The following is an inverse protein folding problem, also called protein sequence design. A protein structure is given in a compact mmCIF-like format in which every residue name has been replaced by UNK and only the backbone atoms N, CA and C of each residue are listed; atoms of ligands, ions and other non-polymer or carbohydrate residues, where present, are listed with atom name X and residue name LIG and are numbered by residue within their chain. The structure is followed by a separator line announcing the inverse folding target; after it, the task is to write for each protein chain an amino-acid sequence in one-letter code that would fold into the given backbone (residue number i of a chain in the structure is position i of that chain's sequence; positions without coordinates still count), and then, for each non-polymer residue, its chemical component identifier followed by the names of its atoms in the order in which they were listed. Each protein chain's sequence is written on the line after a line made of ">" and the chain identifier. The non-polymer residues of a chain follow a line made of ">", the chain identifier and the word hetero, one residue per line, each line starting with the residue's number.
data_IF_884170022882
#
_entry.id   IF_884170022882
#
_cell.length_a   1.000
_cell.length_b   1.000
_cell.length_c   1.000
_cell.angle_alpha   90.00
_cell.angle_beta   90.00
_cell.angle_gamma   90.00
#
_symmetry.space_group_name_H-M   'P 1'
#
loop_
_entity.id
_entity.type
_entity.pdbx_description
1 polymer ?
#
# COMPACT_ATOMS: atom_id res chain seq x y z
N UNK A 1 6.68 16.62 -17.62
CA UNK A 1 6.12 15.29 -16.87
C UNK A 1 6.60 14.21 -17.53
N UNK A 2 7.67 13.62 -17.10
CA UNK A 2 8.72 12.60 -17.73
C UNK A 2 7.83 11.47 -17.57
N UNK A 3 7.45 11.22 -16.74
CA UNK A 3 7.06 9.64 -16.36
C UNK A 3 5.79 10.03 -15.32
N UNK A 4 4.73 9.08 -15.48
CA UNK A 4 3.39 8.95 -14.46
C UNK A 4 3.48 7.51 -13.52
N UNK A 5 4.48 6.90 -13.31
CA UNK A 5 4.89 5.88 -12.98
C UNK A 5 5.49 5.07 -12.08
N UNK A 6 6.57 6.23 -11.56
CA UNK A 6 7.31 6.27 -10.92
C UNK A 6 7.40 5.72 -9.09
N UNK A 7 6.73 4.84 -9.13
CA UNK A 7 5.99 4.16 -7.51
C UNK A 7 6.84 3.09 -6.72
N UNK A 8 7.89 2.85 -7.43
CA UNK A 8 8.91 2.01 -6.91
C UNK A 8 10.54 2.15 -6.93
N UNK A 9 10.83 3.60 -6.35
CA UNK A 9 12.25 4.35 -6.47
C UNK A 9 12.60 4.33 -8.27
N UNK A 10 13.58 5.25 -8.27
CA UNK A 10 13.81 6.07 -9.89
C UNK A 10 15.55 6.07 -9.23
N UNK A 11 16.29 6.07 -10.68
CA UNK A 11 17.47 6.63 -10.72
C UNK A 11 17.87 7.15 -12.23
N UNK A 12 18.69 8.42 -12.03
CA UNK A 12 19.27 8.86 -13.61
C UNK A 12 20.40 8.44 -13.95
N UNK A 13 20.51 7.78 -15.30
CA UNK A 13 22.22 7.34 -15.90
C UNK A 13 22.78 8.93 -16.14
N UNK A 14 24.05 8.07 -16.47
CA UNK A 14 24.93 9.03 -17.09
C UNK A 14 24.77 9.67 -18.08
N UNK A 15 23.68 9.23 -19.55
CA UNK A 15 23.58 9.24 -20.54
C UNK A 15 22.13 10.13 -20.47
N UNK A 16 21.57 10.68 -19.36
CA UNK A 16 20.50 11.37 -19.12
C UNK A 16 18.96 10.70 -19.56
N UNK A 17 19.05 9.39 -19.18
CA UNK A 17 18.04 8.37 -18.92
C UNK A 17 17.61 8.45 -17.65
N UNK A 18 16.07 8.77 -17.19
CA UNK A 18 15.28 8.12 -16.10
C UNK A 18 15.11 6.21 -16.19
N UNK A 19 15.55 5.92 -15.20
CA UNK A 19 15.02 4.31 -15.26
C UNK A 19 14.39 4.36 -13.66
N UNK A 20 13.42 3.20 -13.61
CA UNK A 20 12.33 3.36 -12.09
C UNK A 20 12.01 2.08 -12.07
N UNK A 21 11.36 1.62 -10.98
CA UNK A 21 11.03 0.36 -10.57
C UNK A 21 9.31 0.13 -11.04
N UNK A 22 8.92 -0.93 -11.28
CA UNK A 22 7.39 -0.87 -11.52
C UNK A 22 7.04 -2.53 -11.14
N UNK A 23 5.74 -3.09 -11.13
CA UNK A 23 5.39 -4.19 -10.81
C UNK A 23 5.34 -4.80 -12.17
N UNK A 24 6.13 -4.73 -13.16
CA UNK A 24 6.65 -5.05 -14.18
C UNK A 24 7.83 -5.16 -14.71
N UNK A 25 8.52 -4.81 -14.05
CA UNK A 25 10.17 -4.58 -14.43
C UNK A 25 10.64 -3.28 -13.83
N UNK A 26 11.99 -3.40 -14.41
CA UNK A 26 12.39 -1.81 -14.29
C UNK A 26 12.33 -1.35 -15.86
N UNK A 27 11.57 0.08 -16.02
CA UNK A 27 11.45 0.85 -17.33
C UNK A 27 12.37 1.62 -17.39
N UNK A 28 12.86 2.18 -18.59
CA UNK A 28 13.46 3.58 -18.95
C UNK A 28 13.18 4.84 -19.54
N UNK A 29 13.16 5.87 -19.67
CA UNK A 29 12.54 6.83 -20.61
C UNK A 29 14.07 8.18 -20.87
N UNK A 30 14.30 8.79 -22.07
CA UNK A 30 14.86 9.52 -21.75
C UNK A 30 14.24 10.81 -21.10
N UNK A 31 15.48 11.82 -20.69
CA UNK A 31 15.44 13.03 -19.88
C UNK A 31 14.22 14.14 -20.52
N UNK A 32 14.87 13.80 -22.29
CA UNK A 32 13.68 14.53 -23.38
C UNK A 32 12.54 14.38 -22.99
N UNK A 33 12.00 13.50 -22.38
CA UNK A 33 11.20 12.38 -22.88
C UNK A 33 10.40 11.92 -23.68
N UNK A 34 9.41 10.73 -24.38
CA UNK A 34 9.05 9.83 -25.14
C UNK A 34 8.15 8.68 -24.15
N UNK A 35 8.84 7.73 -25.25
CA UNK A 35 7.93 6.42 -24.73
C UNK A 35 8.41 5.38 -23.84
N UNK A 36 8.29 4.76 -22.90
CA UNK A 36 8.80 4.32 -21.82
C UNK A 36 9.14 2.70 -22.66
N UNK A 37 10.55 2.52 -22.25
CA UNK A 37 10.93 1.28 -22.78
C UNK A 37 11.22 0.52 -21.01
N UNK A 38 10.48 -1.18 -21.86
CA UNK A 38 11.10 -1.88 -20.39
C UNK A 38 12.83 -2.51 -20.66
N UNK A 39 13.19 -1.86 -19.36
CA UNK A 39 14.84 -2.71 -19.01
C UNK A 39 14.53 -4.06 -18.98
N UNK A 40 13.94 -4.55 -17.72
CA UNK A 40 13.81 -5.77 -17.20
C UNK A 40 12.52 -5.88 -17.17
N UNK A 41 12.10 -7.47 -17.80
CA UNK A 41 11.29 -8.28 -17.51
C UNK A 41 11.11 -9.17 -16.26
N UNK A 42 9.97 -9.42 -15.82
CA UNK A 42 9.86 -10.69 -14.58
C UNK A 42 9.79 -11.77 -15.20
N UNK A 43 10.35 -12.92 -14.53
CA UNK A 43 9.97 -14.27 -14.89
C UNK A 43 9.19 -14.89 -13.64
N UNK A 44 8.27 -15.48 -14.15
CA UNK A 44 6.85 -16.08 -13.56
C UNK A 44 7.27 -17.55 -13.12
N UNK A 45 8.54 -18.11 -13.58
CA UNK A 45 9.06 -19.13 -13.04
C UNK A 45 9.41 -18.95 -11.98
N UNK A 46 10.06 -17.73 -11.85
CA UNK A 46 11.22 -17.25 -9.94
C UNK A 46 10.03 -16.80 -9.12
N UNK A 47 8.64 -16.73 -9.52
CA UNK A 47 7.48 -16.06 -9.19
C UNK A 47 7.77 -14.46 -8.70
N UNK A 48 8.68 -13.96 -9.40
CA UNK A 48 9.23 -12.39 -9.45
C UNK A 48 7.83 -11.47 -9.72
N UNK A 49 7.60 -10.18 -9.09
CA UNK A 49 6.34 -9.97 -9.10
C UNK A 49 6.06 -8.78 -9.32
N UNK A 50 7.84 -8.06 -8.65
CA UNK A 50 8.26 -6.26 -8.91
C UNK A 50 9.74 -5.93 -9.19
N UNK A 51 10.33 -5.71 -10.00
CA UNK A 51 11.69 -5.05 -10.19
C UNK A 51 11.84 -3.29 -9.43
N UNK A 52 12.28 -3.00 -8.30
CA UNK A 52 12.01 -1.79 -8.09
C UNK A 52 13.80 -1.32 -7.46
N UNK A 53 13.85 -0.30 -6.96
CA UNK A 53 14.84 1.02 -6.69
C UNK A 53 16.21 0.72 -7.45
N UNK A 54 15.98 0.92 -8.76
CA UNK A 54 17.54 1.14 -9.40
C UNK A 54 18.29 1.95 -8.82
N UNK A 55 19.40 1.72 -8.72
CA UNK A 55 20.51 2.51 -8.58
C UNK A 55 21.55 2.14 -9.49
N UNK A 56 22.42 3.55 -10.07
CA UNK A 56 23.31 3.22 -11.09
C UNK A 56 24.88 3.40 -10.32
N UNK A 57 25.28 1.87 -10.46
CA UNK A 57 26.60 2.13 -10.25
C UNK A 57 27.47 2.75 -10.85
N UNK A 58 28.76 2.91 -10.26
CA UNK A 58 29.70 3.85 -11.06
C UNK A 58 30.21 3.29 -12.41
N UNK A 59 30.05 1.97 -12.39
CA UNK A 59 30.37 0.78 -13.80
C UNK A 59 29.38 1.31 -15.14
N UNK A 60 28.13 1.64 -14.53
CA UNK A 60 27.08 1.88 -14.82
C UNK A 60 26.49 0.85 -15.27
N UNK A 61 26.47 -0.30 -14.42
CA UNK A 61 25.82 -1.55 -14.17
C UNK A 61 24.63 -1.15 -13.11
N UNK A 62 23.46 -1.78 -13.39
CA UNK A 62 21.99 -1.22 -12.54
C UNK A 62 22.13 -2.49 -11.01
N UNK A 63 22.49 -1.54 -10.10
CA UNK A 63 22.05 -2.34 -8.65
C UNK A 63 20.27 -2.34 -8.68
N UNK A 64 19.51 -3.39 -8.50
CA UNK A 64 17.80 -3.39 -8.30
C UNK A 64 17.69 -4.24 -7.29
N UNK A 65 15.87 -4.61 -6.52
CA UNK A 65 15.78 -5.28 -6.08
C UNK A 65 14.93 -6.10 -6.49
N UNK A 66 14.47 -7.19 -6.84
CA UNK A 66 13.60 -8.71 -7.08
C UNK A 66 12.59 -8.60 -5.66
N UNK A 67 11.24 -8.67 -5.96
CA UNK A 67 10.90 -9.23 -5.40
C UNK A 67 9.95 -10.65 -5.81
N UNK A 68 9.96 -11.76 -4.94
CA UNK A 68 9.41 -13.25 -5.52
C UNK A 68 8.51 -13.37 -4.58
N UNK A 69 7.56 -14.84 -4.78
CA UNK A 69 6.90 -15.15 -4.33
C UNK A 69 8.04 -16.41 -3.67
N UNK A 70 8.99 -16.60 -4.24
CA UNK A 70 10.01 -17.38 -3.50
C UNK A 70 11.29 -17.09 -2.72
N UNK A 71 11.09 -16.97 -1.62
CA UNK A 71 12.57 -16.48 -0.99
C UNK A 71 13.62 -16.76 -1.76
N UNK A 72 14.06 -17.25 -1.90
CA UNK A 72 15.48 -17.83 -2.90
C UNK A 72 15.69 -16.87 -4.31
N UNK A 73 14.49 -16.25 -4.42
CA UNK A 73 14.90 -15.41 -5.56
C UNK A 73 14.64 -14.14 -5.25
N UNK A 74 14.13 -13.58 -4.18
CA UNK A 74 14.02 -12.25 -3.41
C UNK A 74 15.19 -11.82 -3.23
N UNK A 75 15.66 -10.78 -3.21
CA UNK A 75 16.81 -9.69 -3.19
C UNK A 75 17.60 -8.52 -4.05
N UNK A 76 18.75 -8.44 -3.77
CA UNK A 76 19.43 -7.19 -4.85
C UNK A 76 20.22 -7.85 -5.82
N UNK A 77 20.26 -7.65 -7.18
CA UNK A 77 20.53 -8.00 -8.13
C UNK A 77 21.50 -6.87 -9.38
N UNK A 78 22.05 -7.21 -9.90
CA UNK A 78 22.63 -6.56 -10.74
C UNK A 78 22.77 -6.98 -11.88
N UNK A 79 22.59 -5.99 -12.95
CA UNK A 79 22.43 -6.06 -14.52
C UNK A 79 23.62 -5.61 -15.33
N UNK A 80 24.08 -6.07 -16.55
CA UNK A 80 24.34 -4.65 -17.30
C UNK A 80 23.32 -4.23 -18.42
N UNK A 81 23.14 -3.08 -18.81
CA UNK A 81 22.39 -2.50 -19.33
C UNK A 81 21.95 -3.16 -20.89
N UNK A 82 23.72 -3.60 -21.34
CA UNK A 82 23.98 -4.42 -22.20
C UNK A 82 23.05 -5.79 -22.35
N UNK A 83 22.89 -6.18 -21.37
CA UNK A 83 22.85 -7.95 -21.19
C UNK A 83 21.92 -7.60 -19.92
N UNK A 84 20.42 -6.98 -19.85
CA UNK A 84 19.53 -7.06 -18.43
C UNK A 84 19.05 -8.44 -18.36
N UNK A 85 18.99 -9.49 -19.13
CA UNK A 85 18.71 -10.98 -18.92
C UNK A 85 19.30 -11.85 -18.08
N UNK A 86 20.93 -11.21 -18.05
CA UNK A 86 21.75 -12.34 -16.93
C UNK A 86 21.71 -11.48 -15.45
N UNK A 87 21.23 -11.55 -14.92
CA UNK A 87 20.79 -11.52 -13.40
C UNK A 87 21.57 -11.90 -12.27
N UNK A 88 22.47 -10.96 -11.65
CA UNK A 88 23.74 -11.81 -10.89
C UNK A 88 22.63 -11.56 -9.32
N UNK A 89 22.54 -12.24 -8.61
CA UNK A 89 22.11 -12.18 -7.54
C UNK A 89 23.46 -11.80 -6.20
N UNK A 90 23.30 -10.35 -5.79
CA UNK A 90 24.42 -10.17 -4.78
C UNK A 90 24.04 -10.29 -3.21
N UNK A 91 22.92 -10.24 -2.89
CA UNK A 91 22.44 -10.55 -1.66
C UNK A 91 21.15 -11.13 -1.22
N UNK A 92 20.55 -12.42 -0.70
CA UNK A 92 19.36 -12.29 -0.49
C UNK A 92 18.88 -11.60 0.58
N UNK A 93 17.77 -10.87 0.36
CA UNK A 93 17.49 -9.40 1.65
C UNK A 93 15.95 -9.42 1.16
N UNK A 94 15.06 -9.00 2.11
CA UNK A 94 13.91 -8.77 1.77
C UNK A 94 13.89 -7.33 1.68
N UNK A 95 14.90 -6.46 1.70
CA UNK A 95 14.80 -4.88 1.83
C UNK A 95 15.82 -4.81 0.47
N UNK A 96 15.88 -2.95 0.21
CA UNK A 96 16.65 -2.76 -0.65
C UNK A 96 18.18 -2.56 -0.26
N UNK A 97 19.04 -2.02 -1.24
CA UNK A 97 20.67 -1.69 -0.84
C UNK A 97 21.27 -0.62 -0.91
N UNK A 98 21.85 0.26 -0.09
CA UNK A 98 22.70 1.23 -0.60
C UNK A 98 24.20 1.02 -1.41
N UNK A 99 24.37 1.20 -2.32
CA UNK A 99 26.18 1.34 -2.42
C UNK A 99 26.83 2.95 -2.31
N UNK A 100 27.35 2.83 -1.84
CA UNK A 100 28.36 4.03 -0.90
C UNK A 100 30.10 3.36 -0.84
N UNK A 101 31.20 4.16 -1.12
CA UNK A 101 32.40 3.88 -0.59
C UNK A 101 32.91 2.36 -0.59
N UNK A 102 32.45 1.80 -1.81
CA UNK A 102 33.05 0.84 -2.41
C UNK A 102 32.48 -0.42 -1.34
N UNK A 103 31.35 -0.15 -1.15
CA UNK A 103 30.39 -1.50 0.02
C UNK A 103 29.04 -1.27 0.43
N UNK A 104 28.33 -2.26 0.28
CA UNK A 104 26.41 -2.51 -0.11
C UNK A 104 26.51 -2.21 1.87
N UNK A 105 25.23 -1.18 1.76
CA UNK A 105 24.49 -1.50 2.80
C UNK A 105 23.16 -2.30 2.67
N UNK A 106 23.11 -2.90 3.55
CA UNK A 106 21.41 -3.27 3.73
C UNK A 106 20.79 -3.39 5.01
N UNK A 107 19.57 -3.92 5.25
CA UNK A 107 18.94 -4.65 6.46
C UNK A 107 19.26 -5.87 6.81
N UNK A 108 19.52 -6.48 8.09
CA UNK A 108 19.64 -7.85 8.08
C UNK A 108 18.57 -8.38 9.16
N UNK A 109 17.96 -8.39 9.50
CA UNK A 109 16.80 -7.98 10.47
C UNK A 109 16.24 -6.44 10.73
N UNK A 110 16.09 -6.05 12.13
CA UNK A 110 16.51 -4.90 11.97
C UNK A 110 17.90 -3.92 12.21
N UNK A 111 18.76 -4.22 12.18
CA UNK A 111 20.38 -3.71 11.94
C UNK A 111 20.58 -3.83 10.62
N UNK A 112 21.39 -2.17 10.54
CA UNK A 112 21.78 -1.88 9.01
C UNK A 112 23.28 -2.77 9.31
N UNK A 113 23.32 -3.60 8.10
CA UNK A 113 24.66 -3.60 8.01
C UNK A 113 25.86 -3.41 6.77
N UNK A 114 27.00 -3.61 6.79
CA UNK A 114 27.97 -3.27 5.40
C UNK A 114 28.19 -4.30 5.31
N UNK A 115 29.22 -4.45 4.02
CA UNK A 115 30.12 -5.57 3.57
C UNK A 115 30.64 -4.87 1.98
N UNK A 116 31.63 -5.35 2.03
CA UNK A 116 33.06 -4.65 0.87
C UNK A 116 32.23 -5.06 -0.59
N UNK A 117 31.79 -4.38 -1.19
CA UNK A 117 31.54 -4.83 -2.78
C UNK A 117 32.43 -4.47 -3.58
N UNK A 118 32.73 -5.78 -4.04
CA UNK A 118 33.98 -5.09 -5.82
C UNK A 118 33.00 -4.89 -6.75
N UNK A 119 32.68 -3.70 -7.39
CA UNK A 119 31.71 -3.28 -8.15
C UNK A 119 32.17 -3.64 -9.74
N UNK A 120 33.68 -4.10 -10.02
CA UNK A 120 34.28 -4.64 -11.20
C UNK A 120 33.34 -6.50 -11.11
N UNK A 121 34.34 -7.29 -9.91
CA UNK A 121 33.31 -8.73 -10.02
C UNK A 121 32.21 -8.88 -9.83
N UNK A 122 31.28 -7.97 -9.34
CA UNK A 122 30.11 -7.97 -8.63
C UNK A 122 29.86 -9.10 -7.44
N UNK A 123 30.79 -9.12 -7.01
CA UNK A 123 30.90 -9.64 -5.39
C UNK A 123 31.12 -9.01 -3.85
N UNK A 124 30.12 -9.42 -3.21
CA UNK A 124 30.66 -9.13 -1.77
C UNK A 124 32.21 -9.52 -1.30
N UNK A 125 32.63 -9.27 -0.20
CA UNK A 125 34.06 -9.46 -0.01
C UNK A 125 34.14 -9.48 1.88
N UNK A 126 35.06 -10.13 2.18
CA UNK A 126 35.07 -10.25 3.94
C UNK A 126 33.93 -10.20 4.36
N UNK A 127 33.61 -10.06 5.95
CA UNK A 127 32.21 -10.39 6.33
C UNK A 127 31.30 -9.33 6.65
N UNK A 128 30.02 -9.43 6.38
CA UNK A 128 29.60 -8.06 6.73
C UNK A 128 29.43 -7.33 8.69
N UNK A 129 29.39 -6.00 8.06
CA UNK A 129 29.76 -5.43 9.66
C UNK A 129 28.43 -4.61 10.03
N UNK A 130 27.98 -4.70 11.20
CA UNK A 130 26.77 -4.08 12.07
C UNK A 130 27.49 -2.48 11.93
N UNK A 131 26.54 -1.65 11.16
CA UNK A 131 26.63 -0.45 11.07
C UNK A 131 25.89 0.65 12.41
N UNK A 132 24.61 0.11 12.49
CA UNK A 132 23.44 0.50 13.25
C UNK A 132 22.77 -0.82 13.28
N UNK A 133 22.36 -0.86 15.01
CA UNK A 133 21.55 -2.20 15.52
C UNK A 133 20.31 -1.78 15.12
N UNK A 134 19.72 -0.46 14.52
CA UNK A 134 18.08 -0.17 14.13
C UNK A 134 18.58 0.42 12.38
N UNK A 135 17.49 -0.20 12.09
CA UNK A 135 16.92 0.62 10.28
C UNK A 135 15.64 0.53 10.29
N UNK A 136 15.08 1.82 10.12
CA UNK A 136 13.84 1.40 9.26
C UNK A 136 14.09 1.17 7.73
N UNK A 137 12.84 0.04 7.31
CA UNK A 137 12.59 -0.08 6.40
C UNK A 137 10.81 -0.03 5.90
N UNK A 138 10.15 0.51 5.17
CA UNK A 138 8.89 0.58 4.70
C UNK A 138 8.18 -0.90 3.75
N UNK A 139 7.10 -0.44 4.11
CA UNK A 139 6.47 -1.90 3.58
C UNK A 139 7.01 -2.20 2.14
N UNK A 140 7.39 -1.40 1.18
CA UNK A 140 7.94 -1.86 -0.07
C UNK A 140 9.35 -2.28 0.16
N UNK A 141 9.88 -2.43 1.41
CA UNK A 141 11.42 -2.91 1.41
C UNK A 141 12.21 -1.58 1.38
N UNK A 142 11.93 -0.40 0.86
CA UNK A 142 13.10 0.74 1.27
C UNK A 142 13.33 1.03 2.17
N UNK A 143 14.75 0.77 2.23
CA UNK A 143 15.53 1.25 2.96
C UNK A 143 15.71 2.57 3.93
N UNK A 144 15.65 2.95 5.33
CA UNK A 144 15.28 4.67 5.28
C UNK A 144 16.98 4.80 5.72
N UNK A 145 17.92 4.91 4.50
CA UNK A 145 19.05 5.26 5.32
C UNK A 145 19.67 6.11 3.98
N UNK A 146 20.55 6.84 4.04
CA UNK A 146 21.35 7.05 3.03
C UNK A 146 22.59 7.28 3.50
N UNK A 147 23.70 6.90 2.68
CA UNK A 147 24.83 7.31 2.65
C UNK A 147 25.51 8.04 1.37
N UNK A 148 26.40 9.03 2.09
CA UNK A 148 27.51 9.49 1.01
C UNK A 148 28.55 10.02 1.44
N UNK A 149 29.58 9.24 1.34
CA UNK A 149 31.25 8.85 1.46
C UNK A 149 31.54 8.64 2.67
N UNK A 150 32.02 9.26 3.63
CA UNK A 150 31.78 9.57 5.05
C UNK A 150 30.78 9.55 6.14
N UNK A 151 29.54 10.04 5.58
CA UNK A 151 28.42 9.94 5.92
C UNK A 151 27.33 9.44 5.89
N UNK A 152 26.72 8.47 7.00
CA UNK A 152 25.81 8.00 6.79
C UNK A 152 24.35 8.61 7.90
N UNK A 153 23.54 8.98 7.63
CA UNK A 153 22.06 8.95 8.10
C UNK A 153 21.22 7.88 7.77
N UNK A 154 20.57 7.52 9.41
CA UNK A 154 19.73 6.39 9.37
C UNK A 154 18.16 6.50 10.13
N UNK A 155 17.58 6.65 9.69
CA UNK A 155 15.87 6.61 10.11
C UNK A 155 16.44 5.56 11.06
N UNK A 156 16.08 5.43 12.50
CA UNK A 156 16.02 4.17 13.63
C UNK A 156 14.35 4.73 13.86
N UNK A 157 13.79 4.90 13.21
CA UNK A 157 12.20 4.35 13.53
C UNK A 157 11.88 3.31 13.11
N UNK A 158 11.03 2.67 13.97
CA UNK A 158 10.62 1.02 13.65
C UNK A 158 9.44 1.24 12.52
N UNK A 159 9.48 0.34 11.41
CA UNK A 159 8.51 0.61 10.45
C UNK A 159 7.30 0.41 11.00
N UNK A 160 6.98 -0.44 12.00
CA UNK A 160 5.92 -0.43 13.19
C UNK A 160 5.45 0.75 14.03
N UNK A 161 5.13 1.97 13.23
CA UNK A 161 4.63 2.99 13.74
C UNK A 161 3.60 2.27 14.97
N UNK A 162 3.01 2.47 15.92
CA UNK A 162 1.91 2.23 16.43
C UNK A 162 1.31 3.58 16.34
N UNK A 163 0.07 2.71 16.29
CA UNK A 163 -1.19 3.77 16.27
C UNK A 163 -2.30 3.87 17.15
N UNK A 164 -2.85 5.01 17.62
CA UNK A 164 -4.17 4.22 18.48
C UNK A 164 -5.01 4.83 17.97
N UNK A 165 -6.06 3.81 18.04
CA UNK A 165 -7.71 4.72 17.10
C UNK A 165 -7.98 5.41 18.23
N UNK A 166 -8.53 6.67 17.55
CA UNK A 166 -9.04 7.65 18.59
C UNK A 166 -10.45 8.36 17.49
N UNK A 167 -11.49 8.14 18.19
CA UNK A 167 -12.49 8.99 18.27
C UNK A 167 -12.05 10.42 17.96
N UNK A 168 -12.68 10.77 16.71
CA UNK A 168 -12.53 12.68 16.97
C UNK A 168 -14.13 12.97 16.17
N UNK A 169 -14.45 14.57 16.89
CA UNK A 169 -15.75 15.11 16.38
C UNK A 169 -15.67 15.49 15.00
N UNK A 170 -16.60 15.89 15.05
CA UNK A 170 -16.71 16.96 13.36
C UNK A 170 -15.99 18.04 13.37
N UNK A 171 -14.94 18.27 14.72
CA UNK A 171 -14.09 19.58 14.79
C UNK A 171 -12.62 18.86 14.73
N UNK A 172 -12.62 17.66 14.48
CA UNK A 172 -11.69 17.36 14.43
C UNK A 172 -11.07 16.88 16.57
N UNK A 173 -11.71 16.81 17.43
CA UNK A 173 -11.24 17.20 18.60
C UNK A 173 -11.84 15.82 18.96
N UNK A 174 -10.53 15.18 19.91
CA UNK A 174 -10.06 13.86 20.69
C UNK A 174 -11.31 13.68 21.54
N UNK A 175 -12.41 12.56 21.39
CA UNK A 175 -13.74 12.21 22.22
C UNK A 175 -13.38 11.15 22.76
N UNK A 176 -12.77 10.29 22.38
CA UNK A 176 -12.45 8.78 22.90
C UNK A 176 -11.32 7.87 22.10
N UNK A 177 -10.92 6.86 22.89
CA UNK A 177 -10.03 5.79 22.76
C UNK A 177 -10.57 4.94 21.94
N UNK A 178 -10.18 4.07 21.08
CA UNK A 178 -10.59 2.63 21.00
C UNK A 178 -9.40 1.08 20.63
N UNK A 179 -9.84 0.67 21.29
CA UNK A 179 -8.69 -0.51 21.54
C UNK A 179 -7.49 -0.43 21.97
N UNK A 180 -6.68 -1.62 22.15
CA UNK A 180 -5.18 -0.66 22.75
C UNK A 180 -3.92 -0.49 21.37
N UNK A 181 -3.11 -0.11 21.34
CA UNK A 181 -2.21 0.68 20.11
C UNK A 181 -1.39 -0.52 19.59
N UNK A 182 -1.63 -0.39 17.94
CA UNK A 182 -0.89 -1.47 17.15
C UNK A 182 -0.28 -0.66 15.66
N UNK A 183 0.17 -1.36 15.10
CA UNK A 183 0.53 -1.25 13.80
C UNK A 183 -0.74 -1.29 12.59
N UNK A 184 -0.95 -0.60 12.60
CA UNK A 184 -2.31 -0.44 11.95
C UNK A 184 -1.87 0.23 10.64
N UNK A 185 -2.44 -0.39 9.90
CA UNK A 185 -2.42 -0.48 7.95
C UNK A 185 -4.07 -0.36 7.43
N UNK A 186 -4.93 -0.82 8.18
CA UNK A 186 -6.27 -0.75 6.99
C UNK A 186 -6.75 -1.34 7.62
N UNK A 187 -8.38 -0.75 8.13
CA UNK A 187 -9.59 -0.86 9.22
C UNK A 187 -10.53 -0.51 8.82
N UNK A 188 -11.89 -1.50 8.81
CA UNK A 188 -13.07 -1.27 8.67
C UNK A 188 -14.00 -1.71 10.46
N UNK A 189 -15.37 -0.87 10.45
CA UNK A 189 -16.02 -1.25 11.34
C UNK A 189 -17.20 -2.03 10.66
N UNK A 190 -17.30 -3.19 11.51
CA UNK A 190 -18.53 -4.11 11.44
C UNK A 190 -20.03 -3.51 10.96
N UNK A 191 -20.74 -3.95 9.98
CA UNK A 191 -22.14 -3.04 9.89
C UNK A 191 -22.83 -2.66 11.11
N UNK A 192 -22.87 -3.19 12.03
CA UNK A 192 -23.67 -2.93 13.34
C UNK A 192 -22.43 -1.87 13.85
N UNK A 193 -21.41 -1.86 13.91
CA UNK A 193 -20.24 -0.94 14.18
C UNK A 193 -20.09 -1.07 15.62
N UNK A 194 -20.10 -2.87 16.22
CA UNK A 194 -20.13 -3.20 17.45
C UNK A 194 -18.21 -3.41 17.21
N UNK A 195 -17.82 -3.58 16.13
CA UNK A 195 -16.55 -4.22 16.04
C UNK A 195 -15.74 -3.45 14.26
N UNK A 196 -14.24 -3.92 14.92
CA UNK A 196 -13.23 -3.33 14.21
C UNK A 196 -12.78 -4.60 13.71
N UNK A 197 -12.48 -4.74 11.94
CA UNK A 197 -11.89 -5.60 11.28
C UNK A 197 -10.25 -4.67 11.02
N UNK A 198 -9.28 -5.19 11.34
CA UNK A 198 -7.81 -4.35 11.39
C UNK A 198 -6.87 -5.08 10.69
N UNK A 199 -5.95 -5.09 9.70
CA UNK A 199 -5.01 -5.15 8.92
C UNK A 199 -3.78 -4.55 10.02
N UNK A 200 -3.22 -5.39 10.76
CA UNK A 200 -2.14 -5.39 11.56
C UNK A 200 -0.56 -5.71 11.49
N UNK A 201 0.18 -5.05 10.78
CA UNK A 201 1.48 -5.58 10.98
C UNK A 201 2.29 -6.06 12.00
N UNK A 202 3.26 -7.37 11.18
CA UNK A 202 4.12 -7.98 11.99
C UNK A 202 5.61 -8.51 11.36
N UNK A 203 6.22 -8.76 11.66
CA UNK A 203 7.67 -8.33 11.43
C UNK A 203 7.78 -9.31 9.93
N UNK A 204 7.10 -10.07 9.92
CA UNK A 204 6.80 -11.56 8.93
C UNK A 204 5.72 -11.45 7.87
N UNK A 205 4.91 -9.81 7.79
CA UNK A 205 3.70 -9.83 7.19
C UNK A 205 2.72 -8.97 7.81
N UNK A 206 1.44 -8.85 7.80
CA UNK A 206 0.35 -8.58 8.61
C UNK A 206 -1.08 -9.64 8.55
N UNK A 207 -1.65 -9.57 9.56
CA UNK A 207 -3.06 -10.68 9.40
C UNK A 207 -4.03 -9.63 9.78
N UNK A 208 -5.02 -9.92 9.80
CA UNK A 208 -6.32 -9.41 10.30
C UNK A 208 -6.37 -9.88 11.83
N UNK A 209 -7.43 -8.54 12.57
CA UNK A 209 -6.96 -9.21 14.05
C UNK A 209 -8.71 -8.07 14.20
N UNK A 210 -9.46 -8.39 15.28
CA UNK A 210 -10.64 -8.10 15.39
C UNK A 210 -10.68 -7.36 16.78
N UNK A 211 -11.52 -6.51 17.14
CA UNK A 211 -11.53 -5.79 18.87
C UNK A 211 -13.25 -5.20 18.47
N UNK A 212 -13.86 -5.41 19.50
CA UNK A 212 -14.64 -4.80 20.06
C UNK A 212 -15.13 -3.65 21.12
N UNK A 213 -16.63 -2.63 20.40
CA UNK A 213 -16.12 -1.87 21.54
C UNK A 213 -16.39 -1.89 22.82
N UNK A 214 -15.31 -1.16 23.50
CA UNK A 214 -15.33 -1.40 25.16
C UNK A 214 -14.65 -2.46 25.74
N UNK A 215 -14.27 -3.43 24.16
CA UNK A 215 -12.72 -4.08 24.26
C UNK A 215 -11.50 -3.71 24.02
N UNK A 216 -10.29 -3.81 24.85
CA UNK A 216 -9.32 -3.24 24.74
C UNK A 216 -7.92 -4.25 23.70
N UNK A 217 -8.82 -5.17 24.18
CA UNK A 217 -7.70 -6.59 23.21
C UNK A 217 -8.15 -6.63 22.16
N UNK A 218 -7.61 -6.91 21.19
CA UNK A 218 -7.12 -7.11 19.39
C UNK A 218 -7.24 -8.65 19.81
N UNK A 219 -8.28 -9.35 19.50
CA UNK A 219 -8.63 -10.85 18.98
C UNK A 219 -7.79 -11.29 17.61
N UNK A 220 -6.47 -12.00 17.36
CA UNK A 220 -6.19 -12.41 16.24
C UNK A 220 -7.14 -13.13 15.12
N UNK A 221 -7.62 -13.04 14.03
CA UNK A 221 -8.59 -13.34 12.93
C UNK A 221 -7.90 -14.14 11.91
N UNK A 222 -7.06 -13.78 11.41
CA UNK A 222 -6.56 -15.06 10.03
C UNK A 222 -5.35 -14.92 10.42
N UNK A 223 -4.73 -16.50 9.66
CA UNK A 223 -3.59 -17.28 10.21
C UNK A 223 -2.86 -17.78 9.13
N UNK A 224 -3.21 -17.22 7.42
CA UNK A 224 -2.88 -17.48 6.42
C UNK A 224 -0.90 -16.87 6.60
N UNK A 225 -0.14 -17.59 5.65
CA UNK A 225 1.17 -17.04 5.70
C UNK A 225 1.31 -15.90 4.80
N UNK A 226 1.69 -15.05 4.94
CA UNK A 226 2.31 -13.93 4.25
C UNK A 226 1.45 -12.59 4.77
N UNK A 227 1.20 -11.95 4.57
CA UNK A 227 0.39 -10.52 4.59
C UNK A 227 -1.75 -10.76 3.97
N UNK A 228 -2.29 -10.74 4.93
CA UNK A 228 -3.83 -10.68 5.27
C UNK A 228 -4.15 -8.99 5.29
N UNK A 229 -4.95 -8.08 4.29
CA UNK A 229 -5.16 -6.53 4.43
C UNK A 229 -6.68 -6.62 3.69
N UNK A 230 -6.97 -5.29 3.95
CA UNK A 230 -8.42 -4.91 3.26
C UNK A 230 -9.34 -5.48 3.45
N UNK A 231 -9.92 -5.77 4.66
CA UNK A 231 -11.12 -6.30 5.34
C UNK A 231 -12.16 -5.15 5.15
N UNK A 232 -13.53 -6.36 4.33
CA UNK A 232 -14.80 -5.81 3.76
C UNK A 232 -15.91 -6.73 4.51
N UNK A 233 -16.49 -6.33 5.72
CA UNK A 233 -17.41 -7.05 6.46
C UNK A 233 -18.51 -7.28 4.93
N UNK A 234 -19.12 -8.41 5.09
CA UNK A 234 -20.62 -9.16 4.56
C UNK A 234 -21.37 -8.21 5.49
N UNK A 235 -22.29 -7.46 5.02
CA UNK A 235 -23.79 -6.67 5.50
C UNK A 235 -24.69 -6.78 6.91
N UNK A 236 -24.43 -8.44 6.60
CA UNK A 236 -24.90 -9.02 8.22
C UNK A 236 -23.83 -9.08 9.16
N UNK A 237 -23.04 -8.84 8.51
CA UNK A 237 -21.52 -8.95 9.61
C UNK A 237 -21.25 -10.62 10.35
N UNK A 238 -21.53 -11.08 9.44
CA UNK A 238 -21.21 -12.63 9.49
C UNK A 238 -20.12 -13.02 9.43
N UNK A 239 -19.48 -12.51 8.08
CA UNK A 239 -18.29 -12.90 7.15
C UNK A 239 -17.58 -11.54 7.14
N UNK A 240 -16.31 -12.10 6.90
CA UNK A 240 -15.06 -10.63 6.17
C UNK A 240 -14.72 -11.30 5.04
N UNK A 241 -14.71 -10.84 4.12
CA UNK A 241 -13.98 -10.38 2.81
C UNK A 241 -12.24 -10.00 2.73
N UNK A 242 -11.40 -10.77 2.35
CA UNK A 242 -9.86 -9.89 2.86
C UNK A 242 -9.34 -10.03 1.46
N UNK A 243 -7.99 -9.34 1.51
CA UNK A 243 -6.84 -9.71 0.37
C UNK A 243 -6.09 -10.44 1.20
N UNK A 244 -5.54 -11.86 0.79
CA UNK A 244 -4.32 -12.33 1.25
C UNK A 244 -3.38 -12.46 0.09
N UNK A 245 -1.95 -11.94 -0.04
CA UNK A 245 -0.49 -11.39 -0.69
C UNK A 245 -0.43 -13.03 -1.42
N UNK A 246 -0.02 -14.19 -0.46
CA UNK A 246 0.48 -14.88 -0.97
C UNK A 246 -0.61 -16.13 -1.25
N UNK A 247 -1.12 -16.55 -1.82
CA UNK A 247 -1.51 -15.64 -3.40
C UNK A 247 -1.83 -14.48 -3.15
N UNK A 248 -2.28 -13.72 -3.86
CA UNK A 248 -2.73 -11.95 -4.03
C UNK A 248 -4.28 -12.15 -4.64
N UNK A 249 -5.28 -13.02 -3.31
CA UNK A 249 -6.66 -12.96 -4.19
C UNK A 249 -7.71 -13.25 -3.01
N UNK A 250 -8.81 -12.95 -3.18
CA UNK A 250 -9.82 -12.89 -1.94
C UNK A 250 -10.03 -14.19 -1.06
N UNK A 251 -10.20 -14.33 -0.24
CA UNK A 251 -10.22 -15.12 1.33
C UNK A 251 -11.77 -14.75 1.85
N UNK A 252 -12.30 -15.48 2.51
CA UNK A 252 -13.67 -15.20 3.14
C UNK A 252 -13.90 -15.94 4.21
N UNK A 253 -13.71 -15.29 5.52
CA UNK A 253 -14.41 -16.48 6.53
C UNK A 253 -15.10 -15.57 7.66
N UNK A 254 -15.88 -16.26 7.97
CA UNK A 254 -16.82 -16.31 9.06
C UNK A 254 -16.52 -15.75 10.62
N UNK A 255 -16.96 -15.09 11.35
CA UNK A 255 -16.30 -14.23 12.21
C UNK A 255 -17.08 -15.25 13.91
N UNK A 256 -17.84 -15.97 13.48
CA UNK A 256 -18.00 -16.97 14.68
C UNK A 256 -17.41 -17.92 14.39
N UNK A 257 -16.60 -18.29 13.56
CA UNK A 257 -15.91 -19.81 13.14
C UNK A 257 -14.39 -20.31 13.45
N UNK A 258 -14.93 -21.06 14.19
CA UNK A 258 -12.31 -20.99 14.37
C UNK A 258 -12.15 -21.74 12.91
N UNK A 259 -12.86 -21.85 11.60
CA UNK A 259 -13.13 -22.50 10.44
C UNK A 259 -12.07 -21.80 9.88
N UNK A 260 -11.56 -22.27 8.98
CA UNK A 260 -10.50 -22.09 8.16
C UNK A 260 -10.47 -20.72 7.32
N UNK A 261 -9.56 -20.20 6.57
CA UNK A 261 -10.01 -19.28 5.50
C UNK A 261 -10.30 -19.66 4.63
N UNK A 262 -11.47 -19.41 3.57
CA UNK A 262 -11.73 -20.09 2.54
C UNK A 262 -11.72 -19.22 1.56
N UNK A 263 -10.52 -19.72 0.38
CA UNK A 263 -10.27 -18.98 -0.97
C UNK A 263 -11.31 -18.71 -1.68
N UNK A 264 -11.39 -17.18 -2.27
CA UNK A 264 -12.19 -17.21 -3.23
C UNK A 264 -12.12 -17.32 -4.44
N UNK A 265 -10.80 -16.22 -4.77
CA UNK A 265 -10.62 -16.07 -6.11
C UNK A 265 -9.48 -16.71 -6.69
N UNK A 266 -8.84 -16.91 -7.79
CA UNK A 266 -7.34 -17.56 -8.44
C UNK A 266 -7.36 -16.44 -9.65
N UNK A 267 -7.46 -15.29 -9.35
CA UNK A 267 -6.95 -14.90 -10.74
C UNK A 267 -5.38 -14.60 -10.73
N UNK A 268 -4.58 -14.60 -11.83
CA UNK A 268 -3.15 -13.90 -11.98
C UNK A 268 -2.69 -12.52 -11.46
N UNK A 269 -3.82 -11.75 -11.55
CA UNK A 269 -3.69 -10.38 -11.18
C UNK A 269 -4.04 -10.28 -9.99
N UNK A 270 -3.52 -9.03 -9.88
CA UNK A 270 -3.58 -8.49 -8.05
C UNK A 270 -5.14 -8.13 -7.53
N UNK A 271 -5.72 -8.32 -6.88
CA UNK A 271 -7.11 -8.12 -6.55
C UNK A 271 -6.78 -7.35 -4.99
N UNK A 272 -7.62 -6.24 -4.99
CA UNK A 272 -8.11 -5.70 -4.09
C UNK A 272 -9.78 -5.54 -3.45
N UNK A 273 -10.60 -5.95 -2.42
CA UNK A 273 -11.73 -5.76 -1.75
C UNK A 273 -12.03 -4.61 -1.68
N UNK A 274 -13.10 -3.55 -1.91
CA UNK A 274 -13.25 -2.16 -1.64
C UNK A 274 -14.52 -2.31 -0.88
N UNK A 275 -15.65 -2.81 -1.08
CA UNK A 275 -16.87 -2.53 -0.70
C UNK A 275 -17.70 -3.64 -0.93
N UNK A 276 -18.74 -3.73 0.08
CA UNK A 276 -19.72 -4.55 -0.22
C UNK A 276 -21.43 -4.12 -0.16
N UNK A 277 -21.96 -4.16 -1.14
CA UNK A 277 -23.50 -3.72 -0.91
C UNK A 277 -24.51 -3.73 -0.31
N UNK A 278 -25.43 -3.11 0.28
CA UNK A 278 -26.09 -3.49 1.70
C UNK A 278 -26.89 -4.20 1.87
N UNK A 279 -27.64 -4.71 0.24
CA UNK A 279 -27.91 -5.77 0.00
C UNK A 279 -27.67 -7.19 0.21
N UNK A 280 -26.32 -6.91 0.32
CA UNK A 280 -25.93 -8.24 -0.06
C UNK A 280 -25.31 -9.01 -1.21
N UNK A 281 -25.56 -8.20 -1.89
CA UNK A 281 -25.49 -8.97 -3.43
C UNK A 281 -24.92 -8.74 -4.35
N UNK A 282 -23.51 -7.75 -3.92
CA UNK A 282 -22.60 -7.51 -5.01
C UNK A 282 -21.22 -6.87 -4.13
N UNK A 283 -20.04 -7.74 -4.95
CA UNK A 283 -18.68 -7.41 -3.94
C UNK A 283 -18.12 -6.27 -4.98
N UNK A 284 -17.42 -5.09 -4.83
CA UNK A 284 -16.64 -4.07 -5.39
C UNK A 284 -15.64 -4.31 -5.00
N UNK A 285 -14.52 -4.33 -6.22
CA UNK A 285 -13.14 -4.22 -6.12
C UNK A 285 -12.19 -3.97 -7.22
N UNK A 286 -11.29 -3.42 -6.99
CA UNK A 286 -9.94 -3.46 -7.99
C UNK A 286 -9.16 -4.15 -8.57
N UNK A 287 -8.93 -4.39 -9.32
CA UNK A 287 -7.62 -5.56 -10.32
C UNK A 287 -6.62 -4.85 -10.94
N UNK A 288 -5.62 -5.05 -10.84
CA UNK A 288 -4.60 -4.59 -11.48
C UNK A 288 -4.24 -5.20 -13.04
N UNK A 289 -4.60 -4.74 -14.13
CA UNK A 289 -3.91 -5.62 -15.85
C UNK A 289 -2.60 -4.78 -16.06
N UNK A 290 -2.03 -5.25 -16.74
CA UNK A 290 -0.93 -4.32 -17.86
C UNK A 290 -1.80 -3.77 -18.70
N UNK A 291 -1.15 -2.57 -18.69
CA UNK A 291 -1.84 -1.48 -19.44
C UNK A 291 -2.83 -0.85 -19.20
N UNK A 292 -4.04 -0.82 -18.68
CA UNK A 292 -5.02 0.00 -18.01
C UNK A 292 -4.67 0.14 -16.91
N UNK A 293 -3.74 -0.60 -15.77
CA UNK A 293 -3.54 -0.81 -14.68
C UNK A 293 -4.56 -1.04 -13.07
N UNK A 294 -5.35 0.01 -12.71
CA UNK A 294 -6.09 -0.61 -11.60
C UNK A 294 -7.63 -0.16 -12.40
N UNK A 295 -8.59 -1.75 -12.45
CA UNK A 295 -9.60 -1.05 -12.68
C UNK A 295 -10.89 -1.62 -12.24
N UNK A 296 -11.79 -1.31 -11.65
CA UNK A 296 -12.74 -1.28 -11.07
C UNK A 296 -14.12 -2.39 -11.81
N UNK A 297 -14.14 -3.52 -11.00
CA UNK A 297 -14.76 -4.52 -11.20
C UNK A 297 -16.27 -4.80 -10.03
N UNK A 298 -16.94 -5.96 -10.70
CA UNK A 298 -18.36 -6.16 -9.48
C UNK A 298 -18.28 -7.19 -9.35
N UNK A 299 -18.24 -8.52 -8.48
CA UNK A 299 -18.35 -10.06 -8.35
C UNK A 299 -19.65 -10.40 -7.65
N UNK A 300 -21.15 -10.79 -8.39
CA UNK A 300 -21.93 -11.05 -8.22
C UNK A 300 -21.66 -12.47 -6.20
N UNK A 301 -22.81 -12.08 -5.48
CA UNK A 301 -22.95 -12.97 -4.59
C UNK A 301 -24.23 -13.76 -4.45
N UNK A 302 -24.20 -14.96 -3.86
CA UNK A 302 -24.91 -16.13 -4.29
C UNK A 302 -26.25 -15.49 -2.94
N UNK A 303 -27.64 -16.46 -2.95
CA UNK A 303 -28.40 -16.27 -2.23
C UNK A 303 -28.34 -16.55 -0.52
N UNK A 304 -26.52 -17.63 -0.52
CA UNK A 304 -26.09 -18.23 0.83
C UNK A 304 -25.08 -17.28 1.25
N UNK A 305 -24.84 -15.88 0.65
CA UNK A 305 -23.97 -15.29 1.07
C UNK A 305 -22.33 -15.46 0.61
N UNK A 306 -22.10 -16.38 -0.63
CA UNK A 306 -20.72 -16.80 -0.85
C UNK A 306 -20.38 -15.79 -2.29
N UNK A 307 -19.49 -15.31 -2.53
CA UNK A 307 -18.97 -14.47 -3.82
C UNK A 307 -18.64 -15.56 -4.71
N UNK A 308 -19.30 -15.07 -5.71
CA UNK A 308 -19.55 -15.48 -7.25
C UNK A 308 -18.02 -15.15 -8.15
N UNK A 309 -16.86 -15.71 -8.47
CA UNK A 309 -15.84 -15.16 -9.42
C UNK A 309 -16.13 -15.58 -10.87
N UNK A 310 -16.88 -16.44 -11.26
CA UNK A 310 -17.34 -16.87 -12.33
C UNK A 310 -18.14 -16.13 -13.09
N UNK A 311 -19.03 -15.15 -12.09
CA UNK A 311 -19.67 -13.99 -12.80
C UNK A 311 -18.87 -12.43 -12.38
N UNK A 312 -18.12 -12.26 -12.20
CA UNK A 312 -17.25 -11.15 -12.11
C UNK A 312 -17.05 -10.21 -13.60
N UNK A 313 -17.52 -8.97 -13.55
CA UNK A 313 -17.62 -8.46 -14.52
C UNK A 313 -16.81 -6.77 -14.61
N UNK A 314 -16.47 -6.56 -15.40
CA UNK A 314 -15.81 -5.12 -15.23
C UNK A 314 -16.86 -4.24 -14.96
N UNK A 315 -16.50 -3.07 -14.03
CA UNK A 315 -17.40 -1.87 -14.02
C UNK A 315 -16.56 -0.90 -14.51
N UNK A 316 -15.86 -0.50 -13.98
CA UNK A 316 -15.27 1.07 -15.08
C UNK A 316 -13.92 -0.16 -15.69
N UNK A 317 -13.41 -0.04 -16.43
CA UNK A 317 -12.08 -0.19 -17.34
C UNK A 317 -11.90 0.90 -18.35
N UNK A 318 -10.77 1.72 -17.92
CA UNK A 318 -9.69 2.47 -18.82
C UNK A 318 -8.75 2.57 -18.71
N UNK A 319 -7.78 3.43 -19.24
CA UNK A 319 -6.43 3.75 -19.75
C UNK A 319 -5.72 4.53 -18.41
N UNK A 320 -6.81 5.00 -17.15
CA UNK A 320 -6.68 5.36 -15.95
C UNK A 320 -6.67 4.45 -14.95
N UNK A 321 -6.36 4.99 -13.67
CA UNK A 321 -6.58 3.83 -12.78
C UNK A 321 -7.68 4.53 -12.08
N UNK A 322 -8.80 3.47 -11.65
CA UNK A 322 -9.63 3.34 -11.25
C UNK A 322 -10.11 2.33 -9.87
N UNK A 323 -10.22 3.05 -8.90
CA UNK A 323 -10.03 2.52 -7.57
C UNK A 323 -10.32 2.94 -6.60
N UNK A 324 -10.22 2.81 -5.20
CA UNK A 324 -10.88 3.48 -4.07
C UNK A 324 -12.24 3.49 -3.86
N UNK A 325 -13.70 2.59 -4.44
CA UNK A 325 -14.58 2.62 -4.95
C UNK A 325 -15.56 2.17 -3.55
N UNK A 326 -16.68 3.11 -3.49
CA UNK A 326 -17.72 2.83 -2.85
C UNK A 326 -19.07 2.79 -3.30
N UNK A 327 -19.89 1.94 -3.01
CA UNK A 327 -21.04 1.66 -3.30
C UNK A 327 -22.15 2.98 -2.42
N UNK A 328 -22.31 3.23 -3.19
CA UNK A 328 -23.90 4.27 -2.36
C UNK A 328 -24.36 3.65 -1.06
N UNK A 329 -24.91 4.11 0.18
CA UNK A 329 -24.93 3.47 0.83
C UNK A 329 -26.78 2.87 0.88
N UNK A 330 -27.33 2.44 0.02
CA UNK A 330 -28.66 2.20 -0.65
C UNK A 330 -28.83 0.78 -0.58
N UNK A 331 -29.92 -0.23 -0.55
CA UNK A 331 -29.74 -1.97 -0.82
C UNK A 331 -29.54 -1.74 -2.34
N UNK A 332 -29.74 -1.14 -3.00
CA UNK A 332 -29.74 -1.18 -4.61
C UNK A 332 -28.98 -0.20 -5.18
N UNK A 333 -27.71 -0.33 -4.66
CA UNK A 333 -26.79 0.91 -5.29
C UNK A 333 -26.78 1.42 -6.68
N UNK A 334 -27.12 2.60 -7.07
CA UNK A 334 -27.27 3.47 -7.95
C UNK A 334 -26.15 4.18 -8.51
N UNK A 335 -24.96 4.77 -7.03
CA UNK A 335 -24.18 5.18 -7.65
C UNK A 335 -22.71 4.46 -7.06
N UNK A 336 -21.42 5.03 -7.51
CA UNK A 336 -20.28 4.41 -6.85
C UNK A 336 -19.45 5.93 -7.08
N UNK A 337 -18.53 6.17 -5.58
CA UNK A 337 -17.50 6.98 -5.48
C UNK A 337 -16.50 6.34 -5.55
N UNK A 338 -15.31 6.73 -6.14
CA UNK A 338 -13.84 6.49 -6.90
C UNK A 338 -12.90 7.30 -6.99
N UNK A 339 -11.80 7.08 -6.88
CA UNK A 339 -10.79 7.91 -7.49
C UNK A 339 -10.26 7.31 -9.11
N UNK A 340 -10.16 8.74 -9.38
CA UNK A 340 -9.49 8.27 -11.11
C UNK A 340 -8.40 9.57 -11.23
N UNK A 341 -7.03 8.95 -12.12
CA UNK A 341 -6.28 9.95 -12.58
C UNK A 341 -6.41 10.51 -14.15
N UNK A 342 -7.69 10.36 -14.44
CA UNK A 342 -7.99 11.03 -15.51
C UNK A 342 -8.25 12.49 -15.99
N UNK A 343 -8.13 13.27 -15.12
CA UNK A 343 -7.84 14.74 -14.70
C UNK A 343 -6.19 14.96 -14.99
N UNK A 344 -5.54 13.97 -15.01
CA UNK A 344 -4.14 13.93 -14.10
C UNK A 344 -3.28 14.04 -13.37
N UNK A 345 -4.20 14.06 -12.37
CA UNK A 345 -4.00 13.62 -10.64
C UNK A 345 -4.86 12.98 -10.47
N UNK A 346 -5.18 12.06 -9.16
CA UNK A 346 -5.99 11.60 -7.94
C UNK A 346 -7.04 12.62 -7.94
N UNK A 347 -8.64 12.33 -8.58
CA UNK A 347 -9.49 13.15 -7.94
C UNK A 347 -10.52 12.00 -7.71
N UNK A 348 -11.65 12.85 -6.86
CA UNK A 348 -12.96 12.13 -6.34
C UNK A 348 -14.11 12.20 -7.78
N UNK A 349 -14.61 11.08 -7.70
CA UNK A 349 -15.18 10.69 -8.65
C UNK A 349 -16.60 10.47 -7.85
N UNK A 350 -18.01 10.85 -8.36
CA UNK A 350 -19.24 10.01 -8.36
C UNK A 350 -19.61 9.30 -10.03
N UNK A 351 -19.89 8.05 -9.81
CA UNK A 351 -20.54 7.63 -11.22
C UNK A 351 -22.12 7.00 -10.94
N UNK A 352 -22.70 7.16 -11.88
CA UNK A 352 -24.31 5.79 -11.83
C UNK A 352 -23.29 4.34 -11.84
N UNK A 353 -24.53 3.60 -11.44
CA UNK A 353 -24.18 2.39 -11.39
C UNK A 353 -25.61 1.81 -11.70
N UNK A 354 -25.41 0.19 -12.03
CA UNK A 354 -24.94 -0.66 -12.13
C UNK A 354 -23.78 -0.46 -13.29
N UNK A 355 -24.83 0.51 -14.50
CA UNK A 355 -23.94 0.70 -16.08
C UNK A 355 -23.21 2.09 -15.77
N UNK A 356 -21.87 2.23 -15.78
CA UNK A 356 -21.44 3.74 -15.98
C UNK A 356 -22.33 5.02 -17.14
N UNK A 357 -22.48 6.15 -16.31
CA UNK A 357 -23.32 6.80 -17.25
C UNK A 357 -23.21 8.26 -16.44
N UNK A 358 -23.62 8.90 -15.86
CA UNK A 358 -23.54 10.58 -15.27
C UNK A 358 -22.43 10.28 -14.41
N UNK A 359 -21.59 11.25 -14.68
CA UNK A 359 -20.20 11.25 -13.47
C UNK A 359 -20.15 12.70 -13.22
N UNK A 360 -19.62 12.59 -11.83
CA UNK A 360 -19.25 14.17 -11.14
C UNK A 360 -18.45 14.36 -10.69
N UNK A 361 -17.01 15.32 -10.66
CA UNK A 361 -16.31 15.22 -10.21
C UNK A 361 -16.41 16.13 -8.94
N UNK A 362 -15.94 15.58 -7.53
CA UNK A 362 -16.08 15.76 -6.21
C UNK A 362 -14.96 17.09 -5.75
N UNK A 363 -13.63 16.47 -6.26
CA UNK A 363 -12.47 16.91 -5.90
C UNK A 363 -11.46 17.86 -6.96
N UNK A 364 -11.17 19.03 -6.78
CA UNK A 364 -10.60 19.51 -8.00
C UNK A 364 -9.08 19.93 -7.30
N UNK A 365 -8.88 19.98 -6.13
CA UNK A 365 -7.10 19.89 -6.45
C UNK A 365 -6.34 18.42 -5.53
N UNK A 366 -6.79 17.84 -5.82
CA UNK A 366 -6.31 16.16 -5.62
C UNK A 366 -7.07 15.84 -4.56
N UNK A 367 -7.56 14.69 -4.35
CA UNK A 367 -8.84 13.80 -3.40
C UNK A 367 -8.51 12.38 -3.77
N UNK A 368 -8.63 11.94 -1.77
CA UNK A 368 -8.13 10.64 -1.83
C UNK A 368 -9.42 10.37 -0.58
N UNK A 369 -9.45 8.34 -0.38
CA UNK A 369 -10.03 8.09 0.52
C UNK A 369 -11.46 8.33 0.32
N UNK A 370 -11.80 8.26 -0.27
CA UNK A 370 -13.47 8.86 -0.71
C UNK A 370 -14.79 7.64 0.18
N UNK A 371 -15.54 8.21 1.00
CA UNK A 371 -16.81 7.16 1.70
C UNK A 371 -17.61 7.68 2.38
N UNK A 372 -18.86 7.57 1.93
CA UNK A 372 -20.03 7.85 2.20
C UNK A 372 -20.64 8.05 3.90
N UNK A 373 -21.46 9.10 4.06
CA UNK A 373 -21.81 9.26 4.81
C UNK A 373 -23.06 8.07 5.33
N UNK A 374 -23.55 7.28 6.48
CA UNK A 374 -24.42 6.33 6.85
C UNK A 374 -25.33 6.58 5.86
N UNK A 375 -25.87 8.00 5.92
CA UNK A 375 -27.35 8.12 5.06
C UNK A 375 -27.37 8.51 3.77
N UNK A 376 -26.04 8.87 3.08
CA UNK A 376 -25.93 9.05 1.91
C UNK A 376 -26.01 10.50 1.79
N UNK A 377 -26.54 11.13 2.40
CA UNK A 377 -26.45 12.83 2.65
C UNK A 377 -25.12 13.90 2.48
N UNK A 378 -24.27 12.99 2.90
CA UNK A 378 -22.59 13.62 2.83
C UNK A 378 -21.49 12.70 2.19
N UNK A 379 -20.98 13.15 1.08
CA UNK A 379 -19.55 12.33 1.12
C UNK A 379 -18.12 13.01 1.33
N UNK A 380 -17.42 12.29 1.98
CA UNK A 380 -16.40 12.39 2.67
C UNK A 380 -14.52 12.17 1.91
N UNK A 381 -13.84 12.98 2.15
CA UNK A 381 -12.81 12.29 1.42
C UNK A 381 -11.35 13.49 2.06
N UNK A 382 -10.05 13.19 1.51
CA UNK A 382 -9.00 13.54 2.18
C UNK A 382 -8.23 14.52 1.05
N UNK A 383 -7.99 15.15 1.23
CA UNK A 383 -7.09 16.36 0.02
C UNK A 383 -5.36 15.87 0.91
N UNK A 384 -4.61 16.04 -0.67
CA UNK A 384 -3.25 15.74 -0.23
C UNK A 384 -2.46 16.55 0.90
N UNK A 385 -2.80 17.46 1.63
CA UNK A 385 -2.26 17.58 2.73
C UNK A 385 -3.13 17.78 4.03
N UNK A 386 -3.77 16.24 3.77
CA UNK A 386 -4.55 15.51 4.79
C UNK A 386 -5.71 16.35 5.36
N UNK A 387 -6.67 17.45 4.37
CA UNK A 387 -7.76 17.52 5.69
C UNK A 387 -9.18 17.05 5.23
N UNK A 388 -9.61 16.33 6.03
CA UNK A 388 -10.73 15.50 6.13
C UNK A 388 -11.72 16.95 5.39
N UNK A 389 -12.46 16.64 3.92
CA UNK A 389 -13.53 17.32 3.56
C UNK A 389 -14.94 16.63 3.42
N UNK A 390 -16.13 17.43 3.99
CA UNK A 390 -17.36 17.14 3.40
C UNK A 390 -17.99 17.63 2.46
N UNK A 391 -18.56 17.24 1.54
CA UNK A 391 -19.74 17.49 0.33
C UNK A 391 -21.29 16.74 0.53
N UNK A 392 -21.78 18.03 0.89
CA UNK A 392 -23.40 17.62 0.88
C UNK A 392 -23.72 17.34 -0.50
N UNK A 393 -25.10 16.31 -0.20
CA UNK A 393 -25.50 15.77 -1.43
C UNK A 393 -27.08 15.65 -1.23
N UNK A 394 -27.39 16.44 -2.47
CA UNK A 394 -28.64 16.41 -2.84
C UNK A 394 -29.11 15.50 -3.60
N UNK A 395 -29.94 14.86 -3.28
CA UNK A 395 -30.38 13.46 -4.38
C UNK A 395 -31.82 13.90 -4.44
N UNK A 396 -32.58 14.12 -6.09
CA UNK A 396 -33.58 14.40 -6.37
C UNK A 396 -33.99 13.77 -8.34
N UNK A 397 -34.68 12.81 -8.68
CA UNK A 397 -35.05 12.70 -9.91
C UNK A 397 -34.16 11.38 -10.08
N UNK A 398 -33.84 10.53 -9.10
CA UNK A 398 -32.51 9.78 -9.96
C UNK A 398 -31.56 10.36 -9.84
N UNK A 399 -30.92 12.02 -9.98
CA UNK A 399 -29.66 12.67 -9.87
C UNK A 399 -29.00 13.27 -8.40
N UNK A 400 -28.20 13.05 -8.17
CA UNK A 400 -27.04 13.68 -7.02
C UNK A 400 -26.28 14.79 -7.46
N UNK A 401 -26.32 15.74 -6.72
CA UNK A 401 -25.77 17.01 -7.06
C UNK A 401 -25.42 17.31 -5.80
N UNK A 402 -24.28 17.31 -6.04
CA UNK A 402 -22.96 17.76 -4.57
C UNK A 402 -23.31 19.00 -4.56
N UNK A 403 -22.78 19.78 -3.40
CA UNK A 403 -21.95 20.69 -3.05
C UNK A 403 -20.77 20.92 -3.17
N UNK A 404 -20.44 22.59 -3.26
CA UNK A 404 -18.77 22.81 -3.02
C UNK A 404 -18.58 21.66 -1.78
N UNK A 405 -17.10 21.42 -1.95
CA UNK A 405 -16.65 20.70 -0.28
C UNK A 405 -16.08 21.84 0.53
N UNK A 406 -16.35 21.36 1.96
CA UNK A 406 -16.32 22.28 2.50
C UNK A 406 -15.24 21.28 3.80
N UNK A 407 -14.14 22.31 4.18
CA UNK A 407 -13.21 21.68 5.06
C UNK A 407 -13.78 21.41 6.39
N UNK A 408 -13.51 20.31 6.87
CA UNK A 408 -14.19 19.70 8.24
C UNK A 408 -12.51 20.40 9.44
N UNK A 409 -11.85 19.54 9.20
CA UNK A 409 -10.63 19.24 10.20
C UNK A 409 -9.54 18.99 9.56
N UNK A 410 -7.90 19.28 9.76
CA UNK A 410 -6.97 18.72 9.27
C UNK A 410 -6.76 17.76 10.15
N UNK A 411 -6.24 16.40 9.58
CA UNK A 411 -5.90 15.07 9.99
C UNK A 411 -5.08 15.26 11.25
N UNK A 412 -4.79 14.19 12.26
CA UNK A 412 -3.47 14.92 12.88
C UNK A 412 -2.74 13.52 12.55
N UNK A 413 -2.17 13.28 11.09
CA UNK A 413 -1.45 12.19 10.37
C UNK A 413 -0.24 12.94 10.43
N UNK A 414 0.80 12.14 10.93
CA UNK A 414 2.37 12.46 10.34
C UNK A 414 2.92 12.13 8.91
N UNK A 415 2.17 11.06 8.68
CA UNK A 415 2.28 10.56 6.64
C UNK A 415 1.12 10.23 6.83
N UNK A 416 0.88 9.81 5.20
CA UNK A 416 -0.11 9.35 4.32
C UNK A 416 -0.56 7.48 5.31
N UNK A 417 -1.39 7.20 5.72
CA UNK A 417 -1.88 5.97 6.28
C UNK A 417 -2.30 4.91 4.92
N UNK A 418 -2.59 3.90 4.97
CA UNK A 418 -3.18 3.14 4.47
C UNK A 418 -4.68 3.44 4.18
N UNK A 419 -5.65 3.81 5.56
CA UNK A 419 -6.37 4.06 5.52
C UNK A 419 -7.30 5.25 6.70
N UNK A 420 -7.07 6.23 6.62
CA UNK A 420 -6.76 7.54 7.12
C UNK A 420 -7.84 7.93 7.99
N UNK A 421 -9.11 7.18 8.05
CA UNK A 421 -10.49 6.92 9.09
C UNK A 421 -11.57 6.34 8.73
N UNK A 422 -12.48 6.40 9.31
CA UNK A 422 -13.18 5.82 8.97
C UNK A 422 -14.68 5.99 9.98
N UNK A 423 -16.15 6.43 8.88
CA UNK A 423 -17.32 7.07 9.62
C UNK A 423 -17.94 6.09 10.85
N UNK A 424 -17.77 6.86 11.71
CA UNK A 424 -19.15 6.29 12.95
C UNK A 424 -20.37 6.06 12.32
N UNK A 425 -21.30 5.15 12.92
CA UNK A 425 -22.96 4.87 12.21
C UNK A 425 -24.06 6.08 12.08
N UNK A 426 -23.13 6.99 13.01
CA UNK A 426 -23.56 8.28 13.06
C UNK A 426 -23.47 9.75 12.51
N UNK A 427 -22.85 9.34 11.48
CA UNK A 427 -22.12 10.52 10.99
C UNK A 427 -21.86 11.30 11.77
N UNK A 428 -21.33 11.58 12.63
CA UNK A 428 -20.70 12.57 13.30
C UNK A 428 -19.53 12.46 14.16
N UNK A 429 -19.08 11.24 14.01
CA UNK A 429 -17.92 10.78 14.65
C UNK A 429 -16.63 10.44 13.37
N UNK A 430 -15.51 10.64 13.59
CA UNK A 430 -14.46 10.13 12.70
C UNK A 430 -13.71 8.79 13.51
N UNK A 431 -13.31 7.66 13.55
CA UNK A 431 -12.13 6.78 13.98
C UNK A 431 -10.68 6.69 13.06
N UNK A 432 -9.80 7.55 13.95
CA UNK A 432 -8.63 7.74 12.75
C UNK A 432 -7.42 7.26 13.64
N UNK A 433 -6.56 6.75 12.99
CA UNK A 433 -5.02 6.23 13.56
C UNK A 433 -4.52 7.31 13.90
N UNK A 434 -4.01 7.90 15.43
CA UNK A 434 -3.27 8.54 15.52
C UNK A 434 -2.00 8.16 15.84
N UNK A 435 -0.50 8.26 15.32
CA UNK A 435 0.65 7.84 15.93
C UNK A 435 0.77 8.14 17.34
N UNK A 436 1.02 6.98 18.83
CA UNK A 436 1.80 6.68 19.39
C UNK A 436 2.91 7.18 19.69
N UNK A 437 3.94 7.06 18.98
CA UNK A 437 5.04 7.25 18.57
C UNK A 437 5.44 8.86 19.21
N UNK A 438 6.61 9.36 19.87
CA UNK A 438 6.76 10.67 19.25
C UNK A 438 7.18 11.05 18.12
N UNK A 439 7.48 11.83 17.39
CA UNK A 439 7.01 12.71 16.56
C UNK A 439 8.54 12.35 14.99
N UNK A 440 9.50 11.69 16.09
CA UNK A 440 10.40 11.30 15.27
C UNK A 440 11.47 10.61 16.23
N UNK A 441 11.85 9.44 15.88
CA UNK A 441 12.68 8.99 16.02
C UNK A 441 14.13 9.75 16.10
N UNK A 442 14.86 9.75 16.55
CA UNK A 442 16.04 10.70 16.22
C UNK A 442 16.95 10.02 14.99
N UNK A 443 17.08 10.82 13.89
CA UNK A 443 17.72 10.60 12.74
C UNK A 443 19.24 10.11 13.57
N UNK A 444 20.00 9.29 13.43
CA UNK A 444 21.05 8.72 13.72
C UNK A 444 22.29 9.06 12.53
N UNK A 445 23.29 9.90 12.87
CA UNK A 445 24.04 10.29 11.80
C UNK A 445 25.72 9.44 12.27
N UNK A 446 25.66 9.05 11.21
CA UNK A 446 27.56 8.08 11.64
C UNK A 446 28.01 8.76 10.57
N UNK A 447 29.46 9.19 10.84
CA UNK A 447 30.39 10.00 10.66
C UNK A 447 31.45 8.93 10.51
N UNK A 448 32.14 8.75 9.21
CA UNK A 448 32.97 7.68 8.92
C UNK A 448 32.77 6.42 9.10
N UNK A 449 31.90 6.10 8.69
CA UNK A 449 31.32 4.51 8.89
C UNK A 449 32.18 4.11 7.81
N UNK A 450 32.85 4.15 6.92
CA UNK A 450 33.71 2.99 5.76
C UNK A 450 34.86 2.55 7.30
N UNK A 451 35.45 3.39 8.25
CA UNK A 451 36.35 2.89 8.98
C UNK A 451 35.94 1.75 9.57
N UNK A 452 34.57 1.55 10.13
CA UNK A 452 34.06 0.49 10.58
C UNK A 452 34.62 -1.20 9.51
N UNK A 453 34.44 -0.65 8.51
CA UNK A 453 34.42 -2.08 7.59
C UNK A 453 36.21 -2.72 8.13
N UNK A 454 37.03 -1.57 8.15
CA UNK A 454 38.51 -2.04 8.40
C UNK A 454 38.62 -2.56 9.45
N UNK A 455 38.07 -2.34 10.84
CA UNK A 455 38.35 -2.53 11.86
C UNK A 455 37.68 -4.50 12.61
N UNK A 456 36.92 -4.47 11.38
CA UNK A 456 36.25 -6.49 11.30
C UNK A 456 37.32 -7.13 10.58
N UNK A 457 38.61 -6.58 9.60
CA UNK A 457 39.34 -7.35 8.86
C UNK A 457 40.40 -7.56 10.07
N UNK A 458 40.71 -7.07 11.18
CA UNK A 458 41.56 -6.66 12.39
C UNK A 458 41.55 -7.90 12.92
N UNK A 459 40.26 -8.65 13.25
CA UNK A 459 40.62 -9.54 14.96
C UNK A 459 40.48 -10.97 13.97
N UNK A 460 41.90 -11.60 14.46
CA UNK A 460 42.52 -12.50 14.25
C UNK A 460 41.60 -14.05 14.33
#
# INVERSE_FOLDING_TARGET
>A
MICTQAYLGGAWTKDGNLIWGTSEGLMTVPASGGEAVAVTRLDSTRGEHSHNFPYILPSGKILFRIRSTKPEFSGIYVISPSNPNERNQVVATGGTAIYDSGALLWARGSSLVAQRFDAASLRLTGEPVTISDRVGINSFGQLYAHAAGAALVADTASVEETQQLTWLDRQGKPIGKFGQPAAIRWFRFSPDASRVAASLAASNGASLWLVGIGQDAWTRFTFLPGSSSHPVWAPNGEHVLFQSQTPSNFFHKAVSATGAEERITKSPNRQWPLDWSRDGRLILYYESFPGTQRDLWTMPVDAGGKPNPSQARPYLQSRFNEYMGRFFPEPNPRWVTYLSNESGREEVYIQAFPEPGAKKLISTNGGAYPDWGPDGRELFYITPDFKLMAVSLTIAGGTITPSRPTELFQLPLARATSNPYAIAPDGKRFLVPISTGKASAPLEVIINWPAMLNQASARP
#
